data_IF_262024825807
#
_entry.id   IF_262024825807
#
_cell.length_a   1.000
_cell.length_b   1.000
_cell.length_c   1.000
_cell.angle_alpha   90.00
_cell.angle_beta   90.00
_cell.angle_gamma   90.00
#
_symmetry.space_group_name_H-M   'P 1'
#
loop_
_entity.id
_entity.type
_entity.pdbx_description
1 polymer ?
#
# COMPACT_ATOMS: atom_id res chain seq x y z
N UNK A 1 22.37 17.36 -2.38
CA UNK A 1 22.66 16.37 -3.53
C UNK A 1 22.26 16.84 -4.85
N UNK A 2 23.20 16.71 -6.11
CA UNK A 2 23.31 17.10 -7.22
C UNK A 2 22.48 16.73 -8.00
N UNK A 3 20.90 17.04 -8.44
CA UNK A 3 20.31 16.41 -9.42
C UNK A 3 19.69 16.77 -10.57
N UNK A 4 20.80 17.84 -11.27
CA UNK A 4 21.50 18.05 -12.43
C UNK A 4 23.03 18.38 -12.44
N UNK A 5 23.12 18.26 -13.64
CA UNK A 5 24.55 18.87 -13.47
C UNK A 5 24.75 20.57 -13.50
N UNK A 6 25.44 20.68 -12.33
CA UNK A 6 25.48 22.26 -11.65
C UNK A 6 24.45 22.57 -10.53
N UNK A 7 23.20 21.78 -10.83
CA UNK A 7 22.09 22.06 -10.05
C UNK A 7 22.18 21.58 -8.80
N UNK A 8 22.00 21.96 -7.69
CA UNK A 8 22.07 21.60 -6.54
C UNK A 8 21.24 21.39 -5.40
N UNK A 9 20.32 20.49 -4.84
CA UNK A 9 19.32 20.82 -3.63
C UNK A 9 19.67 20.20 -2.33
N UNK A 10 19.17 21.10 -1.70
CA UNK A 10 19.44 20.98 0.11
C UNK A 10 18.09 20.72 0.68
N UNK A 11 17.43 19.67 1.47
CA UNK A 11 16.43 20.25 2.47
C UNK A 11 17.47 21.20 3.74
N UNK A 12 16.50 21.79 3.99
CA UNK A 12 16.91 23.30 5.24
C UNK A 12 16.14 22.73 6.60
N UNK A 13 15.01 22.02 6.39
CA UNK A 13 14.02 21.57 6.82
C UNK A 13 12.37 20.67 6.13
N UNK A 14 11.67 20.30 7.36
CA UNK A 14 10.83 19.96 6.74
C UNK A 14 9.79 20.70 5.64
N UNK A 15 9.68 20.38 4.37
CA UNK A 15 9.08 21.02 3.38
C UNK A 15 9.79 22.21 2.78
N UNK A 16 11.32 22.79 3.44
CA UNK A 16 11.99 24.02 2.96
C UNK A 16 13.03 23.38 2.34
N UNK A 17 13.21 23.64 0.85
CA UNK A 17 14.59 23.23 0.33
C UNK A 17 15.08 24.63 -0.37
N UNK A 18 16.62 24.46 -0.33
CA UNK A 18 17.21 25.44 -0.79
C UNK A 18 17.77 24.74 -2.08
N UNK A 19 17.71 25.66 -3.36
CA UNK A 19 18.48 25.36 -4.52
C UNK A 19 19.70 26.11 -4.87
N UNK A 20 20.88 25.45 -5.36
CA UNK A 20 21.90 26.15 -5.78
C UNK A 20 22.43 25.72 -7.06
N UNK A 21 22.37 27.32 -8.07
CA UNK A 21 22.78 27.57 -9.53
C UNK A 21 24.15 28.00 -10.14
N UNK A 22 24.89 27.53 -10.20
CA UNK A 22 25.99 28.42 -10.52
C UNK A 22 26.23 29.52 -9.83
N UNK A 23 26.04 29.52 -8.57
CA UNK A 23 26.05 30.48 -7.23
C UNK A 23 24.73 31.08 -7.14
N UNK A 24 23.71 31.25 -7.76
CA UNK A 24 22.72 31.41 -7.21
C UNK A 24 21.94 30.52 -6.50
N UNK A 25 21.22 31.43 -5.38
CA UNK A 25 20.53 30.41 -4.23
C UNK A 25 19.01 30.69 -4.41
N UNK A 26 17.95 29.85 -4.31
CA UNK A 26 17.04 30.08 -4.46
C UNK A 26 16.26 29.02 -3.32
N UNK A 27 15.46 29.54 -2.52
CA UNK A 27 15.14 29.25 -1.46
C UNK A 27 13.49 28.52 -1.72
N UNK A 28 13.22 27.33 -1.96
CA UNK A 28 11.28 27.03 -2.09
C UNK A 28 10.97 26.17 -0.93
N UNK A 29 9.77 26.93 -0.06
CA UNK A 29 8.88 26.58 1.57
C UNK A 29 7.89 25.91 0.88
N UNK A 30 7.80 24.70 1.06
CA UNK A 30 6.20 23.78 0.45
C UNK A 30 5.18 23.81 1.63
N UNK A 31 5.38 24.50 2.60
CA UNK A 31 4.08 24.41 3.90
C UNK A 31 3.34 25.27 3.23
N UNK A 32 2.02 24.58 4.02
CA UNK A 32 1.05 25.64 3.59
C UNK A 32 1.05 26.80 4.52
N UNK A 33 0.61 28.11 4.21
CA UNK A 33 -0.10 29.30 5.20
C UNK A 33 -1.15 28.68 5.49
N UNK A 34 -1.55 29.57 7.05
CA UNK A 34 -2.11 29.27 7.71
C UNK A 34 -3.47 29.55 7.39
N UNK A 35 -3.42 29.92 6.05
CA UNK A 35 -4.98 30.52 5.46
C UNK A 35 -5.08 29.54 3.89
N UNK A 36 -4.14 29.09 4.12
CA UNK A 36 -4.46 28.26 2.80
C UNK A 36 -4.66 26.26 3.18
N UNK A 37 -5.32 25.56 2.59
CA UNK A 37 -6.08 24.19 2.23
C UNK A 37 -5.16 23.91 1.24
N UNK A 38 -4.98 22.43 1.64
CA UNK A 38 -4.65 21.36 0.19
C UNK A 38 -6.10 20.73 -0.17
N UNK A 39 -6.00 21.09 -1.42
CA UNK A 39 -7.12 20.58 -2.05
C UNK A 39 -7.18 19.55 -2.85
N UNK A 40 -7.52 18.54 -2.80
CA UNK A 40 -7.49 16.55 -3.73
C UNK A 40 -7.97 17.72 -5.12
N UNK A 41 -6.83 16.98 -5.87
CA UNK A 41 -6.96 17.29 -7.52
C UNK A 41 -8.03 16.53 -8.28
N UNK A 42 -8.94 15.64 -7.33
CA UNK A 42 -10.36 14.97 -7.96
C UNK A 42 -11.30 14.81 -7.44
N UNK A 43 -12.33 14.92 -7.54
CA UNK A 43 -13.54 15.20 -6.84
C UNK A 43 -13.81 13.81 -6.36
N UNK A 44 -14.79 13.48 -5.04
CA UNK A 44 -14.98 12.03 -4.81
C UNK A 44 -16.48 12.63 -4.18
N UNK A 45 -17.68 11.41 -4.88
CA UNK A 45 -18.94 11.48 -4.05
C UNK A 45 -18.71 11.15 -2.78
N UNK A 46 -19.54 11.86 -1.89
CA UNK A 46 -19.59 11.39 -0.53
C UNK A 46 -20.79 9.80 -0.22
N UNK A 47 -20.56 8.98 -0.06
CA UNK A 47 -20.92 7.79 0.14
C UNK A 47 -21.15 7.28 1.76
N UNK A 48 -21.98 7.02 2.31
CA UNK A 48 -21.93 6.41 3.24
C UNK A 48 -21.50 4.16 3.29
N UNK A 49 -20.48 4.20 4.40
CA UNK A 49 -20.38 2.59 4.09
C UNK A 49 -20.74 2.02 5.17
N UNK A 50 -21.82 0.35 4.95
CA UNK A 50 -21.94 -0.08 5.71
C UNK A 50 -21.01 -1.12 6.69
N UNK A 51 -21.14 -1.18 7.87
CA UNK A 51 -20.42 -1.57 9.37
C UNK A 51 -20.98 -3.02 8.89
N UNK A 52 -20.70 -4.06 8.03
CA UNK A 52 -21.33 -4.84 8.14
C UNK A 52 -20.14 -6.01 8.83
N UNK A 53 -20.44 -7.27 9.17
CA UNK A 53 -19.87 -8.35 10.17
C UNK A 53 -17.96 -8.51 9.20
N UNK A 54 -18.58 -8.26 7.33
CA UNK A 54 -17.05 -8.56 7.30
C UNK A 54 -17.37 -8.10 5.21
N UNK A 55 -16.77 -6.97 5.47
CA UNK A 55 -17.03 -6.15 4.02
C UNK A 55 -15.80 -5.55 3.52
N UNK A 56 -15.38 -5.61 2.03
CA UNK A 56 -14.59 -4.96 1.04
C UNK A 56 -14.97 -3.94 0.48
N UNK A 57 -14.10 -2.52 0.76
CA UNK A 57 -14.69 -1.23 0.10
C UNK A 57 -13.35 -0.89 -0.72
N UNK A 58 -13.44 -0.87 -2.41
CA UNK A 58 -12.67 -0.54 -3.07
C UNK A 58 -12.86 1.07 -2.65
N UNK A 59 -11.27 1.49 -2.30
CA UNK A 59 -11.15 3.00 -1.88
C UNK A 59 -10.34 3.19 -2.95
N UNK A 60 -9.92 3.07 -4.11
CA UNK A 60 -8.18 3.65 -5.13
C UNK A 60 -8.24 2.42 -6.18
N UNK A 61 -7.67 2.81 -7.57
CA UNK A 61 -6.82 2.04 -8.17
C UNK A 61 -6.37 2.60 -8.96
N UNK A 62 -5.90 3.85 -8.85
CA UNK A 62 -4.47 4.51 -9.33
C UNK A 62 -3.57 4.03 -8.93
N UNK A 63 -2.61 4.17 -9.92
CA UNK A 63 -1.16 3.70 -9.72
C UNK A 63 0.37 5.10 -9.51
N UNK A 64 -0.25 5.90 -9.00
CA UNK A 64 0.52 7.18 -8.53
C UNK A 64 0.81 7.75 -9.33
N UNK A 65 0.94 7.88 -10.43
CA UNK A 65 1.29 8.46 -11.52
C UNK A 65 0.40 9.17 -12.17
N UNK A 66 -0.89 8.79 -12.18
CA UNK A 66 -2.06 9.71 -12.23
C UNK A 66 -2.52 10.87 -11.16
N UNK A 67 -2.69 11.95 -11.46
CA UNK A 67 -3.35 12.33 -10.22
C UNK A 67 -4.31 12.76 -9.86
N UNK A 68 -4.84 12.80 -10.66
CA UNK A 68 -6.76 13.09 -10.83
C UNK A 68 -7.37 11.57 -10.56
N UNK A 69 -7.17 10.72 -9.98
CA UNK A 69 -7.57 9.86 -8.96
C UNK A 69 -6.93 8.88 -8.03
N UNK A 70 -7.52 8.52 -6.63
CA UNK A 70 -7.22 7.79 -6.15
C UNK A 70 -6.61 6.84 -5.56
N UNK A 71 -4.94 6.58 -4.84
CA UNK A 71 -4.04 5.38 -5.42
C UNK A 71 -4.95 4.34 -4.94
N UNK A 72 -4.01 3.12 -5.36
CA UNK A 72 -4.76 1.97 -5.12
C UNK A 72 -4.80 1.85 -3.34
N UNK A 73 -5.97 1.36 -3.13
CA UNK A 73 -6.29 0.78 -1.59
C UNK A 73 -7.76 0.57 -1.26
N UNK A 74 -8.06 -0.43 -0.40
CA UNK A 74 -9.26 -0.67 0.09
C UNK A 74 -9.68 -0.59 1.10
N UNK A 75 -10.56 -0.73 1.97
CA UNK A 75 -10.94 -0.97 3.34
C UNK A 75 -11.31 -2.11 3.78
N UNK A 76 -11.07 -2.84 4.40
CA UNK A 76 -12.04 -4.23 5.15
C UNK A 76 -12.67 -3.73 6.45
N UNK A 77 -14.04 -3.55 6.50
CA UNK A 77 -14.50 -3.59 7.69
C UNK A 77 -14.86 -4.93 8.04
N UNK A 78 -14.30 -5.20 9.56
CA UNK A 78 -14.71 -6.41 10.06
C UNK A 78 -15.41 -6.31 11.48
N UNK A 79 -16.40 -7.07 11.85
CA UNK A 79 -16.98 -6.47 13.06
C UNK A 79 -17.14 -5.34 13.57
N UNK A 80 -17.32 -4.67 12.58
CA UNK A 80 -17.49 -2.62 12.86
C UNK A 80 -16.17 -2.67 12.90
N UNK A 81 -14.82 -2.88 13.48
CA UNK A 81 -13.50 -2.39 12.63
C UNK A 81 -13.30 -1.90 11.44
N UNK A 82 -12.82 -0.78 10.81
CA UNK A 82 -12.21 -0.37 9.77
C UNK A 82 -10.59 -0.77 9.69
N UNK A 83 -10.50 -1.21 9.04
CA UNK A 83 -8.95 -1.48 8.43
C UNK A 83 -8.57 -0.50 7.21
N UNK A 84 -7.42 -0.19 6.88
CA UNK A 84 -7.25 0.18 5.53
C UNK A 84 -5.98 -1.05 5.47
N UNK A 85 -5.96 -1.60 3.78
CA UNK A 85 -4.78 -1.97 2.97
C UNK A 85 -4.20 -0.52 2.25
N UNK A 86 -2.64 -0.46 3.07
CA UNK A 86 -2.11 0.98 2.31
C UNK A 86 -2.72 2.47 1.87
N UNK A 87 -1.97 3.32 2.42
CA UNK A 87 -2.39 4.70 2.76
C UNK A 87 -1.55 5.38 1.60
N UNK A 88 -1.92 5.75 0.49
CA UNK A 88 -1.12 6.70 -0.71
C UNK A 88 -1.45 8.12 -0.03
N UNK A 89 -1.37 8.87 -0.97
CA UNK A 89 -1.98 10.59 -1.08
C UNK A 89 -2.90 10.26 -1.25
N UNK A 90 -3.71 11.25 -0.32
CA UNK A 90 -4.92 12.19 -0.66
C UNK A 90 -5.75 10.90 0.77
N UNK A 91 -5.40 10.32 0.86
CA UNK A 91 -5.96 9.30 2.31
C UNK A 91 -7.29 9.88 2.45
N UNK A 92 -7.03 10.83 3.28
CA UNK A 92 -8.13 11.65 3.57
C UNK A 92 -9.08 12.22 3.26
N UNK A 93 -9.10 12.15 1.82
CA UNK A 93 -9.83 12.69 0.65
C UNK A 93 -10.74 11.64 0.57
N UNK A 94 -10.19 10.35 0.34
CA UNK A 94 -11.08 9.28 0.34
C UNK A 94 -11.78 8.79 1.46
N UNK A 95 -11.06 8.57 2.62
CA UNK A 95 -11.96 8.46 3.76
C UNK A 95 -12.92 9.25 4.29
N UNK A 96 -12.96 10.65 3.97
CA UNK A 96 -13.86 11.92 3.95
C UNK A 96 -15.03 11.29 3.26
N UNK A 97 -15.05 10.93 1.80
CA UNK A 97 -15.79 10.66 1.10
C UNK A 97 -16.80 9.71 0.87
N UNK A 98 -16.34 8.59 1.93
CA UNK A 98 -16.91 7.18 2.47
C UNK A 98 -17.27 7.74 4.18
N UNK A 99 -17.37 8.79 4.72
CA UNK A 99 -17.97 9.31 5.76
C UNK A 99 -16.84 8.77 6.60
N UNK A 100 -15.91 8.75 6.53
CA UNK A 100 -15.00 7.84 7.67
C UNK A 100 -13.80 8.60 8.47
N UNK A 101 -13.89 9.06 9.93
CA UNK A 101 -12.86 9.75 10.47
C UNK A 101 -11.61 9.13 10.76
N UNK A 102 -10.29 9.77 10.69
CA UNK A 102 -8.74 8.82 10.76
C UNK A 102 -9.24 8.24 12.37
N UNK A 103 -9.38 8.97 13.27
CA UNK A 103 -10.17 8.30 14.43
C UNK A 103 -11.07 7.11 14.55
N UNK A 104 -11.22 6.63 13.73
CA UNK A 104 -12.48 5.58 13.13
C UNK A 104 -11.64 4.15 13.10
N UNK A 105 -10.27 4.84 12.74
CA UNK A 105 -9.27 3.16 11.73
C UNK A 105 -8.67 2.33 12.66
N UNK A 106 -8.98 1.53 12.63
CA UNK A 106 -8.27 0.54 13.94
C UNK A 106 -6.98 -0.11 13.31
N UNK A 107 -6.87 -0.83 11.79
CA UNK A 107 -5.47 -0.71 11.64
C UNK A 107 -4.86 -0.53 9.98
N UNK A 108 -3.99 -0.16 10.02
CA UNK A 108 -3.46 -0.23 8.43
C UNK A 108 -2.84 -1.71 7.84
N UNK A 109 -3.00 -2.20 7.33
CA UNK A 109 -2.25 -3.02 6.28
C UNK A 109 -1.68 -2.89 5.11
N UNK A 110 -0.40 -3.10 5.44
CA UNK A 110 1.17 -2.44 4.29
C UNK A 110 1.45 -3.08 3.26
N UNK A 111 1.13 -2.93 2.42
CA UNK A 111 1.55 -4.04 1.45
C UNK A 111 3.03 -3.97 0.70
N UNK A 112 3.54 -2.63 0.38
CA UNK A 112 4.88 -2.23 0.62
C UNK A 112 4.99 -0.84 1.02
N UNK A 113 5.98 -0.27 -0.01
CA UNK A 113 7.04 0.94 0.83
C UNK A 113 7.30 2.08 -0.70
N UNK A 114 5.80 1.97 -1.52
CA UNK A 114 6.05 2.36 -3.59
C UNK A 114 5.27 3.72 -2.09
N UNK A 115 5.29 4.60 -2.75
CA UNK A 115 5.04 6.45 -2.01
C UNK A 115 2.94 6.44 -2.33
N UNK A 116 3.25 5.56 -3.19
CA UNK A 116 1.71 6.12 -3.96
C UNK A 116 1.04 4.85 -2.50
N UNK A 117 1.67 3.88 -1.85
CA UNK A 117 1.00 3.14 -1.39
C UNK A 117 1.27 3.50 0.13
N UNK A 118 2.30 4.55 0.71
CA UNK A 118 2.54 4.49 1.85
C UNK A 118 2.65 6.09 2.44
N UNK A 119 2.65 7.24 1.49
CA UNK A 119 2.95 8.66 1.83
C UNK A 119 1.83 9.08 2.70
N UNK A 120 0.53 8.51 2.76
CA UNK A 120 -0.62 8.98 3.22
C UNK A 120 -0.89 8.44 5.05
N UNK A 121 0.54 7.80 5.35
CA UNK A 121 0.49 7.29 6.95
C UNK A 121 1.15 8.84 7.45
N UNK A 122 1.38 9.69 7.23
CA UNK A 122 1.86 11.02 7.57
C UNK A 122 0.25 11.39 7.89
N UNK A 123 -0.64 11.28 7.45
CA UNK A 123 -1.71 11.93 7.63
C UNK A 123 -2.74 10.67 9.24
N UNK A 124 -2.44 9.60 8.68
CA UNK A 124 -2.25 8.49 9.89
C UNK A 124 -1.68 8.28 11.41
N UNK A 125 -1.13 9.81 11.45
CA UNK A 125 -0.26 9.73 12.64
C UNK A 125 -0.63 10.66 13.11
N UNK A 126 -1.93 11.62 12.52
CA UNK A 126 -3.12 12.30 13.34
C UNK A 126 -3.80 12.10 14.38
N UNK A 127 -3.92 10.20 14.08
CA UNK A 127 -5.05 10.02 15.15
C UNK A 127 -4.80 10.23 16.81
N UNK A 128 -6.09 10.30 17.40
CA UNK A 128 -5.82 10.63 18.88
C UNK A 128 -5.10 9.53 19.42
N UNK A 129 -4.90 8.14 18.71
CA UNK A 129 -4.70 6.45 19.27
C UNK A 129 -3.43 5.98 18.37
N UNK A 130 -3.37 4.89 18.82
CA UNK A 130 -2.40 4.38 17.85
C UNK A 130 -3.03 3.64 17.18
N UNK A 131 -3.02 4.18 15.85
CA UNK A 131 -3.32 2.64 14.70
C UNK A 131 -2.28 1.54 14.85
N UNK A 132 -2.97 -0.27 14.43
CA UNK A 132 -2.42 -0.78 14.33
C UNK A 132 -1.86 -0.61 13.02
N UNK A 133 -0.35 -1.05 12.79
CA UNK A 133 0.54 -0.91 12.07
C UNK A 133 1.10 -2.52 11.43
N UNK A 134 0.28 -3.02 10.75
CA UNK A 134 0.24 -4.65 10.35
C UNK A 134 0.96 -4.81 8.99
N UNK A 135 1.97 -5.50 9.25
CA UNK A 135 2.75 -5.85 7.74
C UNK A 135 3.81 -7.17 8.18
N UNK A 136 5.06 -7.63 7.19
CA UNK A 136 5.99 -8.12 7.88
C UNK A 136 7.28 -6.96 8.07
N UNK A 137 7.69 -7.98 9.03
CA UNK A 137 9.01 -7.04 9.53
C UNK A 137 9.93 -6.15 8.42
N UNK A 138 10.06 -7.11 7.12
CA UNK A 138 10.92 -6.47 6.34
C UNK A 138 10.33 -4.73 5.59
N UNK A 139 8.82 -5.52 5.14
CA UNK A 139 7.96 -3.95 5.11
C UNK A 139 8.14 -2.98 5.56
N UNK A 140 7.95 -3.33 7.12
CA UNK A 140 7.62 -2.66 8.12
C UNK A 140 9.24 -1.55 8.34
N UNK A 141 10.55 -2.33 8.20
CA UNK A 141 11.85 -1.49 8.42
C UNK A 141 11.99 -0.70 6.97
N UNK A 142 11.58 -0.58 5.67
CA UNK A 142 11.54 0.06 4.77
C UNK A 142 10.68 1.26 4.48
N UNK A 143 9.67 1.11 5.73
CA UNK A 143 8.58 2.41 5.48
C UNK A 143 8.91 2.89 6.31
N UNK A 144 9.27 2.47 8.18
CA UNK A 144 9.95 3.06 9.13
C UNK A 144 10.97 4.17 8.70
N UNK A 145 11.64 3.56 7.41
CA UNK A 145 12.98 4.41 7.36
C UNK A 145 12.55 5.62 6.49
N UNK A 146 11.66 5.22 5.77
CA UNK A 146 11.02 6.27 4.29
C UNK A 146 9.92 7.40 4.98
N UNK A 147 9.11 6.91 6.01
CA UNK A 147 8.26 7.50 6.82
C UNK A 147 9.12 8.44 7.82
N UNK A 148 10.01 7.99 8.36
CA UNK A 148 11.50 8.94 9.39
C UNK A 148 11.71 9.89 8.50
N UNK A 149 12.32 9.35 7.08
CA UNK A 149 13.06 10.69 6.71
C UNK A 149 11.95 11.50 5.96
N UNK A 150 10.70 11.61 5.67
CA UNK A 150 9.56 12.31 4.88
C UNK A 150 9.22 12.95 6.04
N UNK A 151 9.09 12.93 7.35
CA UNK A 151 8.25 13.35 8.72
C UNK A 151 9.34 14.20 9.05
N UNK A 152 10.55 13.96 8.83
CA UNK A 152 11.97 14.45 9.73
C UNK A 152 11.68 14.02 10.94
N UNK A 153 11.38 12.71 11.43
CA UNK A 153 11.58 12.23 12.72
C UNK A 153 12.35 10.95 12.46
N UNK A 154 12.90 10.66 14.11
CA UNK A 154 13.63 9.36 14.24
C UNK A 154 12.86 8.17 14.15
N UNK A 155 13.22 7.32 13.34
CA UNK A 155 12.40 5.90 12.98
C UNK A 155 11.99 5.04 14.86
N UNK A 156 12.52 5.36 15.94
CA UNK A 156 12.37 5.42 16.96
C UNK A 156 10.62 5.67 17.59
N UNK A 157 10.66 6.60 16.79
CA UNK A 157 9.77 7.89 16.94
C UNK A 157 8.05 7.44 16.89
N UNK A 158 8.70 6.40 15.45
CA UNK A 158 7.14 5.47 15.03
C UNK A 158 6.01 4.64 15.97
N UNK A 159 6.55 4.25 17.36
CA UNK A 159 6.25 3.48 17.63
C UNK A 159 5.19 4.45 18.99
N UNK A 160 5.38 5.80 18.67
CA UNK A 160 4.81 6.92 19.30
C UNK A 160 3.16 7.11 18.74
N UNK A 161 3.25 6.61 17.30
CA UNK A 161 2.11 6.77 16.12
C UNK A 161 1.30 5.37 16.16
N UNK A 162 2.18 4.70 15.81
CA UNK A 162 0.96 3.07 15.40
C UNK A 162 2.29 1.94 16.57
N UNK A 163 1.02 1.33 16.86
CA UNK A 163 1.19 0.03 17.45
C UNK A 163 1.29 -0.92 16.21
N UNK A 164 2.66 -1.24 16.34
CA UNK A 164 3.37 -2.61 15.44
C UNK A 164 2.62 -4.00 15.60
N UNK A 165 2.42 -4.56 14.46
CA UNK A 165 1.84 -5.92 15.02
C UNK A 165 2.53 -6.59 13.31
N UNK A 166 3.62 -7.03 13.73
CA UNK A 166 4.64 -8.51 12.57
C UNK A 166 3.77 -9.39 12.00
N UNK A 167 3.53 -9.53 10.54
CA UNK A 167 3.06 -10.75 10.66
C UNK A 167 4.34 -11.52 10.00
N UNK A 168 3.80 -13.08 10.42
CA UNK A 168 4.68 -14.33 9.64
C UNK A 168 4.52 -14.69 8.38
N UNK A 169 5.21 -13.92 7.54
CA UNK A 169 5.10 -13.94 5.93
C UNK A 169 4.30 -15.34 5.61
N UNK A 170 3.86 -15.94 4.57
CA UNK A 170 3.47 -17.31 4.29
C UNK A 170 2.72 -18.07 5.45
N UNK A 171 2.20 -17.67 6.58
CA UNK A 171 1.45 -18.46 7.63
C UNK A 171 0.07 -16.94 7.93
N UNK A 172 -0.99 -18.05 8.45
CA UNK A 172 -2.17 -17.66 8.88
C UNK A 172 -1.81 -17.13 9.98
N UNK A 173 -1.85 -15.51 10.16
CA UNK A 173 -1.51 -15.02 11.57
C UNK A 173 -3.22 -14.28 11.82
N UNK A 174 -3.17 -14.17 13.34
CA UNK A 174 -4.61 -13.70 13.70
C UNK A 174 -4.58 -11.92 14.47
N UNK A 175 -5.56 -11.08 14.05
CA UNK A 175 -5.32 -9.81 13.89
C UNK A 175 -7.19 -9.73 14.51
N UNK A 176 -7.02 -9.86 15.59
CA UNK A 176 -8.35 -9.71 16.12
C UNK A 176 -9.19 -10.59 15.89
N UNK A 177 -9.29 -11.91 15.64
CA UNK A 177 -9.96 -12.93 14.69
C UNK A 177 -10.25 -12.93 13.76
N UNK A 178 -9.95 -11.55 12.46
CA UNK A 178 -9.60 -11.49 11.44
C UNK A 178 -8.28 -12.53 11.19
N UNK A 179 -8.15 -13.81 10.45
CA UNK A 179 -7.07 -14.25 9.74
C UNK A 179 -6.37 -13.57 8.94
N UNK A 180 -5.37 -13.22 8.52
CA UNK A 180 -4.88 -12.53 7.26
C UNK A 180 -3.41 -13.44 7.63
N UNK A 181 -2.81 -13.68 5.86
CA UNK A 181 -1.70 -14.66 5.04
C UNK A 181 -1.13 -13.76 4.37
N UNK A 182 -0.26 -13.08 4.77
CA UNK A 182 1.01 -12.37 3.97
C UNK A 182 1.78 -13.41 3.15
N UNK A 183 1.63 -12.85 1.56
CA UNK A 183 2.57 -13.48 0.37
C UNK A 183 3.12 -13.12 0.08
N UNK A 184 4.76 -13.62 -0.21
CA UNK A 184 5.39 -12.18 -0.93
C UNK A 184 5.13 -12.59 -2.80
N UNK A 185 5.53 -11.06 -2.77
CA UNK A 185 5.11 -11.00 -4.51
C UNK A 185 6.02 -10.58 -5.06
N UNK A 186 6.76 -10.93 -6.79
CA UNK A 186 7.46 -10.57 -6.86
C UNK A 186 7.39 -8.77 -7.18
N UNK A 187 8.00 -7.97 -7.25
CA UNK A 187 8.24 -6.91 -7.20
C UNK A 187 9.40 -5.60 -7.12
N UNK A 188 9.32 -4.33 -8.13
CA UNK A 188 10.98 -4.18 -7.72
C UNK A 188 11.22 -3.74 -6.43
N UNK A 189 10.26 -3.51 -5.66
CA UNK A 189 10.41 -3.50 -3.90
C UNK A 189 9.90 -4.83 -2.93
N UNK A 190 10.05 -4.72 -1.91
CA UNK A 190 9.48 -6.29 -0.91
C UNK A 190 8.17 -5.41 -1.38
N UNK A 191 7.33 -6.48 -1.30
CA UNK A 191 5.92 -6.47 -1.74
C UNK A 191 5.24 -7.69 -1.06
N UNK A 192 3.81 -7.75 -0.51
CA UNK A 192 3.50 -8.54 0.30
C UNK A 192 1.63 -8.19 -0.36
N UNK A 193 1.14 -9.93 -1.22
CA UNK A 193 -0.18 -9.45 -0.94
C UNK A 193 -0.92 -10.41 0.30
N UNK A 194 -2.36 -9.87 0.19
CA UNK A 194 -2.89 -10.55 1.45
C UNK A 194 -3.63 -11.22 0.88
N UNK A 195 -3.79 -12.62 1.88
CA UNK A 195 -5.42 -13.16 1.41
C UNK A 195 -5.90 -12.89 3.18
N UNK A 196 -7.00 -13.00 2.96
CA UNK A 196 -8.06 -12.70 4.25
C UNK A 196 -8.80 -13.91 4.52
N UNK A 197 -9.41 -13.92 5.21
CA UNK A 197 -10.64 -15.14 5.90
C UNK A 197 -11.19 -15.26 7.06
N UNK A 198 -12.30 -14.74 7.16
CA UNK A 198 -13.30 -15.37 8.56
C UNK A 198 -13.99 -16.07 8.15
N UNK A 199 -14.70 -16.57 9.63
CA UNK A 199 -15.99 -17.62 9.36
C UNK A 199 -16.72 -16.43 10.66
N UNK A 200 -18.34 -16.55 9.71
CA UNK A 200 -19.41 -16.36 10.68
C UNK A 200 -20.21 -17.53 10.51
N UNK A 201 -21.81 -17.15 10.97
CA UNK A 201 -23.18 -17.77 10.78
C UNK A 201 -23.36 -18.55 9.66
N UNK A 202 -22.71 -17.79 9.12
CA UNK A 202 -23.45 -18.49 7.35
C UNK A 202 -22.28 -19.30 6.74
N UNK A 203 -21.06 -19.23 7.07
CA UNK A 203 -19.88 -19.71 6.47
C UNK A 203 -18.18 -19.21 6.52
N UNK A 204 -17.56 -20.00 5.89
CA UNK A 204 -16.27 -18.91 5.56
C UNK A 204 -16.45 -18.22 4.02
N UNK A 205 -15.58 -17.02 4.90
CA UNK A 205 -15.56 -15.65 4.34
C UNK A 205 -14.26 -15.34 3.43
N UNK A 206 -13.54 -15.28 2.08
CA UNK A 206 -12.29 -15.21 1.64
C UNK A 206 -11.69 -13.67 1.18
N UNK A 207 -10.80 -13.06 1.16
CA UNK A 207 -10.97 -11.98 0.27
C UNK A 207 -9.43 -12.20 0.15
N UNK A 208 -8.94 -11.67 -1.38
CA UNK A 208 -7.22 -11.56 -1.33
C UNK A 208 -6.98 -10.07 -1.95
N UNK A 209 -6.10 -9.47 -1.55
CA UNK A 209 -5.61 -8.15 -2.34
C UNK A 209 -4.46 -8.13 -2.42
N UNK A 210 -4.27 -8.30 -3.91
CA UNK A 210 -3.01 -7.95 -4.57
C UNK A 210 -2.72 -6.85 -4.97
N UNK A 211 -2.14 -6.21 -4.09
CA UNK A 211 -1.10 -4.97 -4.54
C UNK A 211 -0.38 -4.83 -5.98
N UNK A 212 0.17 -4.45 -6.20
CA UNK A 212 1.62 -4.06 -7.19
C UNK A 212 1.89 -5.51 -7.12
N UNK A 213 2.09 -6.15 -8.40
CA UNK A 213 2.28 -7.55 -8.93
C UNK A 213 3.24 -7.38 -10.26
N UNK A 214 4.24 -8.66 -10.80
CA UNK A 214 4.72 -8.55 -11.51
C UNK A 214 3.93 -9.67 -12.54
N UNK A 215 3.60 -9.03 -13.78
CA UNK A 215 2.70 -9.95 -14.76
C UNK A 215 2.91 -11.33 -14.92
N UNK A 216 3.07 -12.50 -15.34
CA UNK A 216 3.17 -13.36 -15.45
C UNK A 216 4.31 -13.79 -16.63
N UNK A 217 4.13 -12.73 -18.07
CA UNK A 217 5.09 -12.84 -19.12
C UNK A 217 6.27 -12.15 -18.41
N UNK A 218 6.35 -11.16 -17.59
CA UNK A 218 7.60 -10.53 -17.52
C UNK A 218 8.22 -11.70 -16.63
N UNK A 219 8.00 -12.49 -15.27
CA UNK A 219 8.29 -13.48 -14.52
C UNK A 219 8.65 -14.45 -15.53
N UNK A 220 7.86 -14.92 -16.40
CA UNK A 220 8.98 -16.22 -17.37
C UNK A 220 9.75 -15.82 -18.25
N UNK A 221 10.18 -14.29 -18.46
CA UNK A 221 11.09 -13.85 -19.36
C UNK A 221 12.36 -14.21 -18.48
N UNK A 222 12.10 -14.07 -17.44
CA UNK A 222 13.60 -14.12 -16.46
C UNK A 222 13.61 -15.20 -15.85
N UNK A 223 12.90 -16.28 -16.39
CA UNK A 223 13.35 -17.88 -16.10
C UNK A 223 14.87 -18.35 -16.70
N UNK A 224 15.65 -18.34 -15.86
CA UNK A 224 17.22 -19.01 -16.21
C UNK A 224 17.56 -20.01 -15.47
N UNK A 225 18.01 -20.97 -16.14
CA UNK A 225 18.85 -22.33 -15.83
C UNK A 225 20.61 -22.22 -15.42
N UNK A 226 20.88 -20.55 -15.48
CA UNK A 226 21.70 -20.02 -15.47
C UNK A 226 22.51 -19.50 -14.25
N UNK A 227 22.86 -19.52 -13.26
CA UNK A 227 23.18 -19.15 -11.95
C UNK A 227 24.37 -18.38 -12.13
N UNK A 228 25.05 -18.39 -12.98
CA UNK A 228 25.75 -17.05 -13.49
C UNK A 228 25.00 -15.46 -13.94
N UNK A 229 23.85 -15.91 -14.59
CA UNK A 229 22.59 -14.50 -14.68
C UNK A 229 21.82 -14.10 -13.57
N UNK A 230 21.24 -13.19 -13.46
CA UNK A 230 20.55 -12.23 -12.90
C UNK A 230 18.57 -13.31 -13.55
N UNK A 231 18.05 -13.82 -12.70
CA UNK A 231 16.76 -14.41 -13.24
C UNK A 231 16.02 -15.39 -11.90
N UNK A 232 15.25 -15.84 -12.35
CA UNK A 232 14.21 -16.87 -11.58
C UNK A 232 14.70 -18.48 -11.83
N UNK A 233 14.01 -19.46 -11.01
CA UNK A 233 14.23 -20.65 -11.12
C UNK A 233 12.77 -20.96 -11.95
N UNK A 234 12.05 -21.72 -12.81
CA UNK A 234 10.92 -22.84 -13.01
C UNK A 234 10.01 -22.76 -11.60
N UNK A 235 10.99 -23.28 -11.01
CA UNK A 235 10.25 -23.63 -9.51
C UNK A 235 9.37 -22.53 -8.63
N UNK A 236 10.28 -21.62 -9.08
CA UNK A 236 9.72 -20.63 -8.19
C UNK A 236 8.49 -19.44 -8.94
N UNK A 237 8.75 -19.27 -10.27
CA UNK A 237 7.43 -19.09 -11.18
C UNK A 237 6.48 -19.37 -11.25
N UNK A 238 6.58 -21.41 -11.17
CA UNK A 238 5.57 -21.94 -10.98
C UNK A 238 4.70 -21.62 -9.31
N UNK A 239 5.62 -21.57 -8.12
CA UNK A 239 4.71 -21.57 -7.17
C UNK A 239 4.56 -19.78 -6.73
N UNK A 240 5.10 -18.51 -7.36
CA UNK A 240 4.27 -17.68 -7.55
C UNK A 240 3.37 -18.10 -8.42
N UNK A 241 3.07 -18.30 -9.20
CA UNK A 241 1.93 -18.54 -10.05
C UNK A 241 0.85 -18.94 -9.49
N UNK A 242 1.08 -20.77 -8.32
CA UNK A 242 0.09 -20.95 -7.95
C UNK A 242 -0.41 -20.23 -6.41
N UNK A 243 0.49 -19.50 -6.58
CA UNK A 243 -0.46 -19.00 -5.17
C UNK A 243 -1.41 -17.54 -5.66
N UNK A 244 -0.74 -16.79 -6.90
CA UNK A 244 -1.61 -15.86 -7.24
C UNK A 244 -3.03 -16.43 -7.79
N UNK A 245 -3.11 -17.58 -8.42
CA UNK A 245 -4.11 -18.44 -8.63
C UNK A 245 -4.86 -18.86 -7.16
N UNK A 246 -4.70 -18.66 -6.08
CA UNK A 246 -5.14 -19.49 -4.81
C UNK A 246 -6.61 -18.85 -5.19
N UNK A 247 -7.73 -19.39 -5.38
CA UNK A 247 -9.01 -19.33 -4.93
C UNK A 247 -9.73 -18.49 -3.60
N UNK A 248 -10.55 -17.37 -3.62
CA UNK A 248 -10.90 -16.71 -2.93
C UNK A 248 -12.25 -16.62 -3.18
N UNK A 249 -13.17 -16.14 -1.97
CA UNK A 249 -14.57 -15.38 -2.81
C UNK A 249 -14.74 -14.17 -3.40
N UNK A 250 -13.59 -13.48 -2.49
CA UNK A 250 -13.39 -12.15 -3.90
C UNK A 250 -12.09 -11.83 -3.67
N UNK A 251 -11.60 -11.18 -4.71
CA UNK A 251 -10.13 -11.05 -5.06
C UNK A 251 -10.05 -9.73 -5.85
N UNK A 252 -9.08 -8.81 -4.99
CA UNK A 252 -8.57 -7.36 -6.27
C UNK A 252 -7.79 -7.70 -6.87
N UNK A 253 -7.35 -6.93 -8.13
CA UNK A 253 -5.95 -7.51 -9.03
C UNK A 253 -5.81 -6.16 -9.07
N UNK A 254 -4.41 -6.12 -9.48
CA UNK A 254 -3.48 -5.48 -9.79
C UNK A 254 -3.53 -5.58 -11.27
N UNK A 255 -4.02 -4.60 -12.35
CA UNK A 255 -4.02 -4.97 -13.35
C UNK A 255 -3.34 -3.93 -14.75
N UNK A 256 -2.56 -3.10 -14.23
CA UNK A 256 -1.92 -1.88 -14.48
C UNK A 256 -1.22 -2.36 -16.44
N UNK A 257 -1.00 -3.41 -16.25
CA UNK A 257 -0.47 -3.65 -17.74
C UNK A 257 0.92 -4.05 -17.98
N UNK A 258 1.33 -5.02 -16.79
CA UNK A 258 2.79 -5.44 -17.28
C UNK A 258 4.06 -4.95 -16.72
N UNK A 259 4.77 -5.41 -16.71
CA UNK A 259 6.11 -4.79 -15.89
C UNK A 259 6.31 -5.24 -14.74
N UNK A 260 6.13 -3.96 -14.05
CA UNK A 260 5.96 -3.86 -12.50
C UNK A 260 4.74 -4.23 -12.13
N UNK A 261 3.58 -4.13 -12.69
CA UNK A 261 2.35 -4.73 -12.75
C UNK A 261 1.61 -5.52 -13.16
N UNK A 262 0.78 -6.20 -12.98
CA UNK A 262 0.02 -7.44 -13.56
C UNK A 262 -0.73 -7.20 -14.64
N UNK A 263 -1.22 -8.00 -15.64
CA UNK A 263 -1.73 -8.39 -16.59
C UNK A 263 -3.06 -9.23 -16.47
N UNK A 264 -4.18 -8.57 -17.20
CA UNK A 264 -6.14 -8.73 -17.14
C UNK A 264 -5.45 -10.69 -17.27
N UNK A 265 -5.03 -10.97 -18.76
CA UNK A 265 -5.06 -11.80 -19.08
C UNK A 265 -4.54 -13.23 -18.12
N UNK A 266 -3.37 -12.51 -17.23
CA UNK A 266 -3.03 -13.43 -16.11
C UNK A 266 -3.96 -14.52 -15.41
N UNK A 267 -4.84 -13.91 -15.08
CA UNK A 267 -6.30 -14.23 -14.18
C UNK A 267 -7.32 -14.77 -15.12
N UNK A 268 -7.13 -14.81 -16.43
CA UNK A 268 -8.37 -15.38 -17.26
C UNK A 268 -8.91 -16.65 -16.88
N UNK A 269 -8.63 -17.53 -15.69
CA UNK A 269 -8.16 -19.15 -15.46
C UNK A 269 -8.56 -18.95 -14.21
N UNK A 270 -8.81 -18.17 -13.39
CA UNK A 270 -8.11 -18.11 -11.97
C UNK A 270 -9.82 -18.28 -11.18
N UNK A 271 -9.67 -19.44 -10.27
CA UNK A 271 -10.80 -19.78 -9.78
C UNK A 271 -11.64 -19.19 -8.91
N UNK A 272 -11.38 -18.00 -8.40
CA UNK A 272 -11.87 -17.14 -7.59
C UNK A 272 -13.71 -16.86 -7.97
N UNK A 273 -14.34 -16.48 -6.74
CA UNK A 273 -15.78 -16.29 -7.64
C UNK A 273 -16.32 -15.07 -8.19
N UNK A 274 -15.28 -13.81 -7.51
CA UNK A 274 -15.48 -12.62 -8.06
C UNK A 274 -13.43 -11.99 -8.46
N UNK A 275 -14.10 -11.09 -9.13
CA UNK A 275 -12.15 -10.64 -9.75
C UNK A 275 -12.86 -9.24 -10.14
N UNK A 276 -11.62 -8.65 -9.58
CA UNK A 276 -11.97 -6.81 -9.49
C UNK A 276 -10.40 -6.25 -9.71
#
# INVERSE_FOLDING_TARGET
VEIKKGLFVRRLRLNLFEFNYQGDYVTVDLNLMPHEKYESPYPLGFQNISRDYFAVIHSGEGNGWDINRPCMSSIIVFQGDIYLIDAGPNILHSLNALGIGVNELEGVFQTHAHDDHFAGLTTLMRADHKIKYIATPLIRATVINKLAALASIKEENFRNYFEVRDLKLGAWNDIDNLEVKPIFSPHPTETTIYLFRTVDQIGSRSYAHFADISSFNVLRNMITDDDSEPGISQEYFDDVKSKYLTKVDLKKLDVGGGYVHGAALDFKDDPSEKLF
#
